data_IF_164477620807
#
_entry.id   IF_164477620807
#
_cell.length_a   1.000
_cell.length_b   1.000
_cell.length_c   1.000
_cell.angle_alpha   90.00
_cell.angle_beta   90.00
_cell.angle_gamma   90.00
#
_symmetry.space_group_name_H-M   'P 1'
#
loop_
_entity.id
_entity.type
_entity.pdbx_description
1 polymer ?
#
# COMPACT_ATOMS: atom_id res chain seq x y z
N UNK A 1 23.75 17.92 -22.48
CA UNK A 1 24.01 16.99 -21.70
C UNK A 1 22.65 17.32 -20.51
N UNK A 2 22.18 18.87 -20.51
CA UNK A 2 21.13 18.76 -19.25
C UNK A 2 20.21 18.27 -20.06
N UNK A 3 19.80 18.31 -21.17
CA UNK A 3 18.48 17.97 -21.34
C UNK A 3 17.97 16.81 -21.47
N UNK A 4 18.52 15.60 -21.41
CA UNK A 4 18.68 14.21 -21.54
C UNK A 4 17.98 13.77 -19.65
N UNK A 5 18.65 14.87 -19.05
CA UNK A 5 17.74 14.17 -16.94
C UNK A 5 16.77 14.89 -16.74
N UNK A 6 15.85 15.74 -17.78
CA UNK A 6 14.32 16.36 -17.36
C UNK A 6 13.78 15.29 -17.70
N UNK A 7 13.82 14.15 -18.79
CA UNK A 7 12.73 13.09 -19.03
C UNK A 7 12.54 11.89 -18.66
N UNK A 8 12.88 11.92 -17.14
CA UNK A 8 13.44 10.53 -16.02
C UNK A 8 12.36 10.72 -15.09
N UNK A 9 11.93 11.77 -14.82
CA UNK A 9 11.44 11.92 -13.10
C UNK A 9 9.70 11.93 -13.08
N UNK A 10 8.71 11.86 -14.34
CA UNK A 10 7.39 11.47 -13.89
C UNK A 10 7.14 10.03 -13.58
N UNK A 11 6.90 10.37 -12.09
CA UNK A 11 6.42 8.76 -11.76
C UNK A 11 4.70 8.76 -12.17
N UNK A 12 4.58 7.51 -12.81
CA UNK A 12 3.32 7.29 -13.31
C UNK A 12 2.42 6.39 -12.21
N UNK A 13 1.30 6.69 -12.14
CA UNK A 13 0.27 5.76 -11.23
C UNK A 13 -1.13 5.13 -12.32
N UNK A 14 -1.35 4.34 -12.46
CA UNK A 14 -2.29 3.78 -13.08
C UNK A 14 -3.36 3.01 -12.07
N UNK A 15 -4.12 3.24 -12.06
CA UNK A 15 -5.45 3.24 -11.01
C UNK A 15 -6.85 2.30 -11.31
N UNK A 16 -7.41 1.22 -11.05
CA UNK A 16 -8.86 0.84 -11.24
C UNK A 16 -9.92 2.42 -10.93
N UNK A 17 -10.84 2.21 -12.10
CA UNK A 17 -11.26 3.48 -12.73
C UNK A 17 -12.39 3.26 -12.77
N UNK A 18 -14.11 3.64 -12.27
CA UNK A 18 -15.00 3.46 -13.32
C UNK A 18 -15.35 4.95 -13.60
N UNK A 19 -15.39 4.75 -15.17
CA UNK A 19 -15.45 6.37 -15.70
C UNK A 19 -17.14 6.80 -15.82
N UNK A 20 -17.86 5.70 -15.34
CA UNK A 20 -19.06 6.42 -15.36
C UNK A 20 -20.31 6.47 -14.27
N UNK A 21 -18.92 6.41 -13.19
CA UNK A 21 -19.64 6.67 -11.87
C UNK A 21 -19.02 6.45 -10.48
N UNK A 22 -19.37 6.13 -9.37
CA UNK A 22 -18.59 5.94 -7.91
C UNK A 22 -19.07 4.34 -7.54
N UNK A 23 -19.78 3.84 -8.24
CA UNK A 23 -20.00 2.32 -8.27
C UNK A 23 -18.85 1.42 -8.64
N UNK A 24 -18.64 0.00 -8.32
CA UNK A 24 -17.50 -1.04 -8.81
C UNK A 24 -18.41 -1.70 -10.07
N UNK A 25 -17.32 -1.45 -11.44
CA UNK A 25 -17.75 -1.98 -12.64
C UNK A 25 -17.14 -1.13 -13.42
N UNK A 26 -17.59 -1.23 -14.80
CA UNK A 26 -17.15 -0.54 -15.89
C UNK A 26 -15.58 -0.42 -15.83
N UNK A 27 -14.69 -1.00 -15.60
CA UNK A 27 -12.95 -0.98 -15.05
C UNK A 27 -12.29 -0.85 -16.01
N UNK A 28 -11.75 0.16 -16.14
CA UNK A 28 -11.07 1.10 -16.94
C UNK A 28 -9.65 0.95 -16.05
N UNK A 29 -8.59 1.78 -16.94
CA UNK A 29 -7.11 2.42 -15.83
C UNK A 29 -7.39 3.70 -16.20
N UNK A 30 -7.47 4.29 -15.06
CA UNK A 30 -7.47 5.90 -14.59
C UNK A 30 -5.68 6.19 -14.90
N UNK A 31 -5.05 7.57 -14.86
CA UNK A 31 -3.69 7.62 -15.20
C UNK A 31 -3.04 9.18 -14.58
N UNK A 32 -2.42 9.17 -13.51
CA UNK A 32 -1.73 10.47 -13.27
C UNK A 32 -0.26 10.32 -13.66
N UNK A 33 -0.05 11.12 -13.24
CA UNK A 33 1.52 11.49 -13.40
C UNK A 33 1.57 12.30 -12.28
N UNK A 34 3.08 12.82 -11.64
CA UNK A 34 3.78 13.17 -10.73
C UNK A 34 5.33 13.32 -10.53
N UNK A 35 5.75 14.72 -10.13
CA UNK A 35 7.12 14.90 -10.25
C UNK A 35 7.96 14.76 -9.09
N UNK A 36 7.31 14.26 -7.78
CA UNK A 36 7.35 14.71 -6.54
C UNK A 36 6.16 14.00 -5.21
N UNK A 37 5.68 12.89 -6.03
CA UNK A 37 4.79 12.01 -5.32
C UNK A 37 3.74 12.33 -4.80
N UNK A 38 3.83 13.67 -4.44
CA UNK A 38 3.09 14.28 -3.63
C UNK A 38 1.76 15.47 -4.64
N UNK A 39 2.20 15.75 -5.93
CA UNK A 39 1.00 16.38 -6.67
C UNK A 39 1.43 15.88 -8.43
N UNK A 40 -0.13 15.10 -8.10
CA UNK A 40 -0.67 14.65 -9.19
C UNK A 40 -1.78 15.05 -10.40
N UNK A 41 -1.12 15.13 -11.59
CA UNK A 41 -1.51 15.72 -12.35
C UNK A 41 -2.66 14.32 -13.03
N UNK A 42 -3.99 14.62 -13.28
CA UNK A 42 -5.15 13.48 -13.92
C UNK A 42 -4.61 13.47 -15.49
N UNK A 43 -4.34 12.41 -16.26
CA UNK A 43 -4.46 12.28 -17.69
C UNK A 43 -5.33 11.71 -17.90
N UNK A 44 -5.61 11.58 -19.49
CA UNK A 44 -6.83 10.97 -20.26
C UNK A 44 -6.84 9.23 -19.57
N UNK A 45 -8.06 8.55 -19.47
CA UNK A 45 -8.12 7.27 -19.31
C UNK A 45 -7.02 6.63 -19.77
N UNK A 46 -5.96 5.69 -19.26
CA UNK A 46 -5.08 5.09 -20.22
C UNK A 46 -5.56 3.65 -21.02
N UNK A 47 -6.21 3.01 -20.25
CA UNK A 47 -7.39 1.68 -21.01
C UNK A 47 -8.47 2.00 -20.63
N UNK A 48 -9.05 1.76 -21.61
CA UNK A 48 -10.83 1.34 -21.55
C UNK A 48 -10.81 -0.59 -21.82
N UNK A 49 -12.22 -0.57 -21.77
CA UNK A 49 -12.51 -2.29 -22.07
C UNK A 49 -12.80 -2.44 -23.84
N UNK A 50 -12.56 -3.67 -23.81
CA UNK A 50 -12.79 -3.92 -25.17
C UNK A 50 -13.73 -5.73 -25.48
N UNK A 51 -13.43 -6.27 -26.56
CA UNK A 51 -13.80 -7.22 -26.81
C UNK A 51 -13.85 -8.42 -25.58
N UNK A 52 -12.53 -8.31 -25.40
CA UNK A 52 -11.72 -9.26 -24.24
C UNK A 52 -12.33 -8.79 -22.61
N UNK A 53 -12.87 -8.08 -22.34
CA UNK A 53 -13.29 -7.71 -21.13
C UNK A 53 -13.25 -6.04 -20.48
N UNK A 54 -13.68 -6.17 -19.16
CA UNK A 54 -13.07 -4.82 -18.37
C UNK A 54 -11.52 -5.52 -18.32
N UNK A 55 -11.08 -3.84 -17.74
CA UNK A 55 -9.02 -3.91 -17.36
C UNK A 55 -9.63 -4.28 -16.31
N UNK A 56 -8.55 -5.53 -15.59
CA UNK A 56 -8.49 -5.69 -13.88
C UNK A 56 -7.07 -4.89 -13.54
N UNK A 57 -6.28 -5.17 -13.21
CA UNK A 57 -5.21 -4.89 -12.56
C UNK A 57 -3.66 -5.41 -13.07
N UNK A 58 -2.95 -4.80 -12.55
CA UNK A 58 -1.45 -5.70 -14.07
C UNK A 58 -0.19 -4.64 -13.23
N UNK A 59 0.68 -4.37 -14.77
CA UNK A 59 1.98 -3.21 -14.24
C UNK A 59 2.23 -3.13 -15.94
N UNK A 60 3.32 -2.42 -15.54
CA UNK A 60 3.75 -1.81 -16.56
C UNK A 60 5.42 -1.58 -16.22
N UNK A 61 5.99 -2.13 -17.37
CA UNK A 61 7.25 -2.15 -17.89
C UNK A 61 8.23 -1.41 -18.77
N UNK A 62 9.19 -1.02 -18.76
CA UNK A 62 10.01 -0.46 -19.44
C UNK A 62 11.12 -1.05 -20.70
N UNK A 63 10.50 -1.43 -21.74
CA UNK A 63 11.46 -2.36 -22.51
C UNK A 63 12.37 -2.62 -23.10
N UNK A 64 13.41 -1.32 -22.22
CA UNK A 64 14.30 -0.98 -22.71
C UNK A 64 15.33 -1.92 -24.32
N UNK A 65 15.28 -2.99 -24.36
CA UNK A 65 15.79 -3.76 -25.57
C UNK A 65 15.44 -3.42 -26.40
N UNK A 66 13.83 -3.60 -26.98
CA UNK A 66 12.83 -3.71 -27.59
C UNK A 66 12.40 -5.43 -27.94
N UNK A 67 12.16 -6.12 -26.84
CA UNK A 67 11.97 -7.36 -26.64
C UNK A 67 11.45 -7.78 -27.01
N UNK A 68 9.93 -6.89 -26.82
CA UNK A 68 8.46 -7.28 -27.86
C UNK A 68 8.24 -6.87 -29.21
N UNK A 69 9.13 -6.17 -29.41
CA UNK A 69 9.34 -5.68 -30.95
C UNK A 69 8.31 -4.37 -31.37
N UNK A 70 8.09 -3.65 -29.69
CA UNK A 70 6.76 -2.44 -29.89
C UNK A 70 7.80 -0.97 -30.30
N UNK A 71 9.03 -1.57 -30.02
CA UNK A 71 9.98 -0.32 -29.95
C UNK A 71 11.04 -0.10 -28.72
N UNK A 72 12.35 0.92 -28.78
CA UNK A 72 12.89 0.66 -27.77
C UNK A 72 12.27 1.85 -26.84
N UNK A 73 12.46 1.38 -25.73
CA UNK A 73 12.05 2.28 -24.25
C UNK A 73 10.52 2.12 -24.86
N UNK A 74 9.36 1.08 -24.86
CA UNK A 74 8.71 1.29 -25.28
C UNK A 74 7.86 0.86 -23.57
N UNK A 75 6.85 1.65 -23.33
CA UNK A 75 6.30 1.43 -21.56
C UNK A 75 5.20 0.36 -22.10
N UNK A 76 5.29 -1.04 -21.76
CA UNK A 76 4.51 -2.01 -21.81
C UNK A 76 3.41 -2.52 -20.73
N UNK A 77 2.52 -2.24 -21.10
CA UNK A 77 1.22 -2.23 -19.75
C UNK A 77 0.98 -4.00 -19.65
N UNK A 78 0.81 -5.10 -18.73
CA UNK A 78 0.81 -6.06 -18.92
C UNK A 78 -0.61 -6.28 -18.07
N UNK A 79 -1.87 -6.59 -18.11
CA UNK A 79 -3.09 -6.40 -17.47
C UNK A 79 -4.30 -7.69 -17.93
N UNK A 80 -5.02 -7.57 -16.55
CA UNK A 80 -5.99 -9.01 -16.76
C UNK A 80 -7.20 -7.98 -17.87
N UNK A 81 -7.86 -8.75 -18.49
CA UNK A 81 -8.90 -8.59 -19.43
C UNK A 81 -9.97 -9.34 -19.12
N UNK A 82 -10.70 -8.80 -17.86
CA UNK A 82 -12.08 -9.17 -16.91
C UNK A 82 -13.48 -9.35 -18.14
N UNK A 83 -13.00 -10.80 -19.12
CA UNK A 83 -14.66 -11.55 -19.63
C UNK A 83 -15.22 -12.51 -19.26
N UNK A 84 -15.65 -13.31 -20.05
CA UNK A 84 -15.95 -14.36 -19.80
C UNK A 84 -15.54 -15.36 -18.70
N UNK A 85 -13.86 -15.68 -19.37
CA UNK A 85 -12.88 -15.40 -18.31
C UNK A 85 -11.53 -14.50 -18.29
N UNK A 86 -10.85 -14.34 -17.09
CA UNK A 86 -9.74 -13.59 -16.78
C UNK A 86 -8.26 -14.55 -17.71
N UNK A 87 -7.93 -13.25 -18.11
CA UNK A 87 -6.99 -13.72 -19.51
C UNK A 87 -6.20 -12.28 -19.23
N UNK A 88 -4.29 -12.48 -19.82
CA UNK A 88 -3.93 -11.58 -19.24
C UNK A 88 -3.38 -11.23 -20.70
N UNK A 89 -3.40 -9.37 -20.70
CA UNK A 89 -3.56 -8.25 -22.28
C UNK A 89 -2.50 -8.20 -22.03
N UNK A 90 -2.17 -7.84 -23.54
CA UNK A 90 -0.79 -6.40 -23.22
C UNK A 90 -1.47 -4.58 -24.20
N UNK A 91 -0.53 -3.73 -23.97
CA UNK A 91 -0.78 -2.61 -24.63
C UNK A 91 0.41 -2.22 -24.57
N UNK A 92 1.11 -1.08 -25.00
CA UNK A 92 1.84 -0.40 -25.13
C UNK A 92 2.21 1.13 -25.71
N UNK A 93 2.87 1.72 -25.13
CA UNK A 93 2.97 3.29 -25.21
C UNK A 93 4.48 3.27 -25.94
N UNK A 94 4.30 4.41 -26.57
CA UNK A 94 5.84 4.71 -27.70
C UNK A 94 6.07 6.47 -27.39
N UNK A 95 5.36 7.38 -26.70
CA UNK A 95 4.87 8.52 -26.11
C UNK A 95 4.99 8.55 -24.30
N UNK A 96 5.66 7.75 -24.30
CA UNK A 96 6.18 7.75 -22.11
C UNK A 96 4.64 7.78 -21.65
N UNK A 97 4.12 6.80 -21.64
CA UNK A 97 2.36 6.52 -21.29
C UNK A 97 1.46 7.97 -21.71
N UNK A 98 1.88 8.03 -22.19
CA UNK A 98 0.74 9.26 -22.85
C UNK A 98 -0.47 8.70 -23.59
N UNK A 99 -0.41 7.87 -24.31
CA UNK A 99 -1.29 7.10 -25.09
C UNK A 99 -0.94 5.33 -25.31
N UNK A 100 -1.64 4.27 -25.21
CA UNK A 100 -1.60 3.35 -24.76
C UNK A 100 -2.33 2.50 -26.38
N UNK A 101 -1.82 1.75 -26.69
CA UNK A 101 -2.22 1.37 -28.00
C UNK A 101 -2.02 -1.03 -28.01
N UNK A 102 -3.44 -0.80 -27.86
CA UNK A 102 -3.60 -2.49 -27.25
C UNK A 102 -3.21 -3.73 -28.31
N UNK A 103 -2.38 -4.53 -28.00
CA UNK A 103 -1.72 -5.27 -29.00
C UNK A 103 -2.96 -6.07 -29.59
N UNK A 104 -2.45 -6.51 -31.12
CA UNK A 104 -3.61 -7.16 -31.99
C UNK A 104 -3.71 -8.47 -31.87
N UNK A 105 -2.91 -8.96 -30.95
CA UNK A 105 -2.98 -10.35 -30.39
C UNK A 105 -3.36 -10.50 -29.22
N UNK A 106 -3.69 -10.21 -28.13
CA UNK A 106 -4.63 -10.61 -27.32
C UNK A 106 -5.50 -11.16 -27.30
N UNK A 107 -5.62 -12.47 -26.15
CA UNK A 107 -5.10 -12.30 -24.76
C UNK A 107 -3.59 -12.67 -25.28
N UNK A 108 -2.44 -12.89 -24.64
CA UNK A 108 -1.46 -13.12 -24.61
C UNK A 108 -1.18 -14.49 -23.64
N UNK A 109 -1.99 -14.47 -22.44
CA UNK A 109 -2.03 -15.92 -21.51
C UNK A 109 -3.36 -15.76 -21.49
N UNK A 110 -3.34 -17.29 -20.70
CA UNK A 110 -4.89 -18.02 -20.57
C UNK A 110 -4.98 -19.12 -20.06
N UNK A 111 -5.51 -19.81 -18.95
CA UNK A 111 -5.62 -20.73 -18.33
C UNK A 111 -7.21 -21.00 -17.83
N UNK A 112 -7.86 -21.99 -19.05
CA UNK A 112 -9.03 -22.15 -18.81
C UNK A 112 -9.61 -23.40 -17.74
N UNK A 113 -8.51 -23.63 -17.19
CA UNK A 113 -8.84 -24.23 -15.44
C UNK A 113 -8.72 -23.42 -14.69
N UNK A 114 -8.35 -22.21 -14.48
CA UNK A 114 -8.12 -21.13 -13.48
C UNK A 114 -9.53 -19.92 -13.27
N UNK A 115 -10.33 -20.42 -12.29
CA UNK A 115 -11.43 -18.84 -12.08
C UNK A 115 -11.16 -17.76 -12.11
N UNK A 116 -9.92 -17.94 -10.64
CA UNK A 116 -9.01 -16.71 -10.37
C UNK A 116 -7.54 -16.52 -11.26
N UNK A 117 -7.30 -15.79 -12.01
CA UNK A 117 -6.36 -15.92 -12.76
C UNK A 117 -6.00 -14.21 -13.06
N UNK A 118 -5.35 -13.41 -12.19
CA UNK A 118 -5.21 -12.03 -12.46
C UNK A 118 -4.22 -11.30 -11.74
N UNK A 119 -3.72 -10.08 -12.30
CA UNK A 119 -2.92 -8.89 -11.18
C UNK A 119 -1.45 -9.59 -11.67
N UNK A 120 -1.62 -9.60 -12.78
CA UNK A 120 0.10 -10.12 -13.68
C UNK A 120 1.48 -8.85 -12.90
N UNK A 121 1.99 -9.06 -12.50
CA UNK A 121 3.55 -8.09 -11.81
C UNK A 121 4.66 -8.56 -12.77
N UNK A 122 5.39 -7.56 -13.48
CA UNK A 122 6.14 -8.12 -14.56
C UNK A 122 7.14 -7.30 -13.69
N UNK A 123 8.84 -7.80 -13.93
CA UNK A 123 9.98 -7.40 -13.84
C UNK A 123 10.96 -8.18 -14.46
N UNK A 124 12.35 -7.24 -15.15
CA UNK A 124 12.77 -7.81 -15.80
C UNK A 124 14.06 -8.69 -14.57
N UNK A 125 14.42 -9.82 -14.87
CA UNK A 125 14.97 -10.71 -13.88
C UNK A 125 16.45 -10.82 -15.10
N UNK A 126 17.72 -9.67 -14.42
CA UNK A 126 18.86 -10.15 -15.57
C UNK A 126 19.76 -10.85 -15.24
N UNK A 127 19.56 -11.55 -13.93
CA UNK A 127 20.45 -12.65 -13.70
C UNK A 127 20.14 -13.78 -14.91
N UNK A 128 19.25 -14.08 -15.57
CA UNK A 128 18.05 -14.81 -16.09
C UNK A 128 17.82 -14.60 -18.24
N UNK A 129 18.05 -13.46 -17.87
CA UNK A 129 18.02 -12.39 -18.91
C UNK A 129 16.31 -12.47 -19.68
N UNK A 130 15.38 -11.97 -18.74
CA UNK A 130 13.96 -12.96 -19.11
C UNK A 130 13.40 -11.56 -18.37
N UNK A 131 11.91 -11.84 -18.78
CA UNK A 131 11.20 -11.34 -18.16
C UNK A 131 10.09 -12.66 -17.30
N UNK A 132 9.87 -11.64 -15.75
CA UNK A 132 9.54 -12.56 -14.76
C UNK A 132 7.74 -11.99 -14.88
N UNK A 133 6.91 -12.87 -14.48
CA UNK A 133 5.26 -12.57 -13.92
C UNK A 133 5.06 -13.29 -12.78
N UNK A 134 4.44 -12.56 -11.91
CA UNK A 134 3.73 -13.09 -10.87
C UNK A 134 2.50 -12.90 -10.60
N UNK A 135 1.59 -13.88 -10.99
CA UNK A 135 0.17 -13.58 -11.43
C UNK A 135 -0.73 -14.41 -9.83
N UNK A 136 -1.69 -13.50 -9.26
CA UNK A 136 -2.48 -14.51 -8.75
C UNK A 136 -3.35 -15.76 -9.46
N UNK A 137 -3.73 -16.92 -8.66
CA UNK A 137 -3.88 -18.07 -9.54
C UNK A 137 -4.87 -18.75 -8.21
N UNK A 138 -6.36 -17.88 -7.49
CA UNK A 138 -6.87 -18.59 -6.26
C UNK A 138 -6.21 -18.22 -5.16
N UNK A 139 -5.53 -18.84 -4.69
CA UNK A 139 -4.87 -18.81 -3.15
C UNK A 139 -2.84 -19.32 -3.08
N UNK A 140 -2.93 -19.22 -4.38
CA UNK A 140 -1.91 -19.40 -4.64
C UNK A 140 -1.22 -18.16 -5.47
N UNK A 141 0.28 -18.13 -6.12
CA UNK A 141 0.82 -17.30 -6.86
C UNK A 141 1.75 -18.21 -7.92
N UNK A 142 1.12 -18.18 -9.22
CA UNK A 142 1.76 -19.06 -10.41
C UNK A 142 3.18 -17.84 -10.54
N UNK A 143 4.24 -18.42 -10.78
CA UNK A 143 5.59 -17.59 -11.85
C UNK A 143 5.70 -18.15 -13.49
N UNK A 144 5.57 -17.35 -14.41
CA UNK A 144 5.85 -16.96 -15.54
C UNK A 144 7.48 -16.45 -16.22
N UNK A 145 7.65 -17.03 -17.13
CA UNK A 145 8.73 -16.32 -17.42
C UNK A 145 8.31 -16.31 -19.12
N UNK A 146 9.06 -15.05 -19.83
CA UNK A 146 8.89 -14.60 -21.04
C UNK A 146 10.12 -14.45 -21.70
N UNK A 147 10.74 -14.26 -23.10
CA UNK A 147 11.54 -13.67 -23.76
C UNK A 147 11.46 -12.23 -24.40
N UNK A 148 10.21 -12.14 -24.35
CA UNK A 148 9.12 -11.27 -25.87
C UNK A 148 8.04 -10.48 -24.90
N UNK A 149 7.65 -10.93 -23.63
CA UNK A 149 6.59 -10.43 -23.22
C UNK A 149 4.99 -11.10 -23.66
N UNK A 150 4.91 -11.58 -25.12
CA UNK A 150 4.22 -11.63 -25.74
C UNK A 150 4.07 -13.70 -25.74
N UNK A 151 4.97 -14.60 -25.31
CA UNK A 151 4.83 -15.69 -24.83
C UNK A 151 5.09 -15.85 -23.84
N UNK A 152 4.50 -16.91 -22.95
CA UNK A 152 4.45 -17.20 -21.17
C UNK A 152 4.88 -18.48 -21.20
N UNK A 153 6.13 -18.63 -20.09
CA UNK A 153 5.87 -20.43 -20.06
C UNK A 153 6.01 -20.22 -18.47
N UNK A 154 5.09 -21.10 -18.07
CA UNK A 154 5.26 -21.63 -16.43
C UNK A 154 6.20 -22.05 -16.12
N UNK A 155 6.77 -21.91 -14.68
CA UNK A 155 7.60 -22.02 -13.97
C UNK A 155 7.08 -22.78 -12.52
N UNK A 156 6.64 -22.26 -11.57
CA UNK A 156 6.41 -22.52 -10.59
C UNK A 156 5.20 -22.06 -9.86
N UNK A 157 4.70 -22.98 -8.56
CA UNK A 157 3.29 -21.90 -8.10
C UNK A 157 3.97 -22.12 -6.69
N UNK A 158 3.77 -20.69 -5.70
CA UNK A 158 4.07 -21.03 -4.78
C UNK A 158 2.71 -20.54 -3.65
N UNK A 159 2.42 -21.25 -2.54
CA UNK A 159 1.53 -20.14 -1.60
C UNK A 159 1.11 -21.48 -0.76
N UNK A 160 1.25 -22.62 -1.68
CA UNK A 160 0.14 -23.89 -0.68
C UNK A 160 -0.06 -24.16 0.71
N UNK A 161 -0.57 -24.31 1.81
CA UNK A 161 0.08 -24.10 3.23
C UNK A 161 0.72 -23.56 3.85
N UNK A 162 0.56 -22.14 3.09
CA UNK A 162 1.61 -21.03 4.13
C UNK A 162 1.17 -19.64 3.57
N UNK A 163 1.10 -19.07 4.88
CA UNK A 163 0.67 -17.58 5.15
C UNK A 163 -1.11 -17.66 5.38
N UNK A 164 -1.89 -16.68 4.97
CA UNK A 164 -3.13 -16.70 4.99
C UNK A 164 -3.69 -17.52 4.05
N UNK A 165 -5.15 -18.09 4.20
CA UNK A 165 -5.91 -18.36 4.04
C UNK A 165 -7.66 -18.33 4.01
N UNK A 166 -8.59 -18.96 3.36
CA UNK A 166 -9.85 -18.39 3.25
C UNK A 166 -10.25 -17.41 2.46
N UNK A 167 -9.92 -17.05 1.22
CA UNK A 167 -9.88 -15.97 0.54
C UNK A 167 -9.11 -15.89 -0.42
N UNK A 168 -9.66 -14.88 -1.48
CA UNK A 168 -8.68 -15.03 -3.28
C UNK A 168 -7.41 -14.51 -2.37
N UNK A 169 -6.35 -14.46 -3.44
CA UNK A 169 -5.16 -14.13 -3.44
C UNK A 169 -5.03 -13.39 -5.13
N UNK A 170 -4.69 -11.66 -4.46
CA UNK A 170 -4.39 -11.12 -5.19
C UNK A 170 -3.48 -9.89 -5.53
N UNK A 171 -3.35 -9.39 -6.33
CA UNK A 171 -1.88 -8.25 -6.61
C UNK A 171 -0.52 -8.67 -6.35
N UNK A 172 -0.16 -9.55 -6.87
CA UNK A 172 1.10 -10.16 -6.41
C UNK A 172 2.35 -9.48 -6.45
N UNK A 173 3.37 -9.35 -5.92
CA UNK A 173 4.61 -8.37 -6.31
C UNK A 173 5.55 -8.20 -5.76
N UNK A 174 6.71 -9.51 -6.86
CA UNK A 174 8.05 -10.01 -6.04
C UNK A 174 9.22 -8.81 -6.33
N UNK A 175 9.54 -8.75 -5.09
CA UNK A 175 10.64 -7.21 -5.12
C UNK A 175 12.28 -7.76 -4.49
N UNK A 176 13.10 -7.61 -5.19
CA UNK A 176 14.39 -8.26 -4.45
C UNK A 176 15.13 -6.68 -3.35
N UNK A 177 15.10 -7.15 -2.62
CA UNK A 177 15.62 -5.48 -1.36
C UNK A 177 16.84 -5.96 -0.51
N UNK A 178 17.89 -5.18 0.16
CA UNK A 178 18.80 -5.10 0.94
C UNK A 178 18.26 -5.26 2.35
N UNK A 179 19.07 -6.51 2.82
CA UNK A 179 19.04 -6.87 3.84
C UNK A 179 20.02 -7.17 4.88
N UNK A 180 20.84 -6.18 5.41
CA UNK A 180 21.87 -6.70 6.39
C UNK A 180 23.18 -7.35 5.09
N UNK A 181 23.15 -6.51 4.21
CA UNK A 181 24.20 -6.52 3.09
C UNK A 181 24.49 -7.23 1.96
N UNK A 182 23.01 -8.13 2.44
CA UNK A 182 22.65 -9.66 1.57
C UNK A 182 21.29 -8.75 0.43
N UNK A 183 21.27 -9.45 -0.41
CA UNK A 183 19.64 -9.79 -1.23
C UNK A 183 18.89 -10.41 -0.87
N UNK A 184 17.41 -10.09 -0.55
CA UNK A 184 16.33 -11.26 -0.14
C UNK A 184 15.22 -10.94 -1.49
N UNK A 185 14.59 -11.77 -1.24
CA UNK A 185 13.14 -11.29 -2.36
C UNK A 185 12.42 -11.07 -1.05
N UNK A 186 11.28 -10.29 -1.14
CA UNK A 186 10.08 -10.22 -0.87
C UNK A 186 8.85 -10.22 -1.66
N UNK A 187 7.97 -10.77 -1.57
CA UNK A 187 7.06 -11.51 -2.15
C UNK A 187 5.40 -10.68 -1.74
N UNK A 188 5.02 -9.44 -2.26
CA UNK A 188 3.91 -9.19 -1.42
C UNK A 188 2.52 -9.70 -1.91
N UNK A 189 1.05 -9.91 -0.94
CA UNK A 189 -0.05 -10.80 -1.65
C UNK A 189 -1.02 -10.13 -0.86
N UNK A 190 -1.79 -9.94 -1.56
CA UNK A 190 -3.13 -9.06 -0.77
C UNK A 190 -4.14 -10.38 -0.55
N UNK A 191 -5.29 -10.37 0.29
CA UNK A 191 -5.85 -11.06 0.38
C UNK A 191 -7.30 -10.29 0.48
N UNK A 192 -8.16 -11.53 -0.05
CA UNK A 192 -9.73 -10.48 0.31
C UNK A 192 -10.93 -12.06 0.55
N UNK A 193 -11.55 -12.19 1.05
CA UNK A 193 -10.99 -11.67 3.38
C UNK A 193 -10.04 -12.61 3.72
N UNK A 194 -9.66 -11.93 4.65
CA UNK A 194 -8.69 -13.19 5.16
C UNK A 194 -7.50 -11.71 6.24
N UNK A 195 -7.69 -10.84 6.15
CA UNK A 195 -7.32 -9.64 6.62
C UNK A 195 -7.10 -10.37 8.60
N UNK A 196 -6.14 -9.96 8.86
CA UNK A 196 -5.60 -9.66 10.34
C UNK A 196 -6.99 -9.32 11.43
N UNK A 197 -7.82 -7.77 11.02
CA UNK A 197 -8.56 -7.58 11.29
C UNK A 197 -9.79 -7.49 10.50
N UNK A 198 -10.18 -8.68 10.03
CA UNK A 198 -11.45 -9.06 8.88
C UNK A 198 -11.26 -7.97 7.63
N UNK A 199 -12.18 -8.80 6.62
CA UNK A 199 -12.06 -8.28 5.03
C UNK A 199 -10.45 -8.22 4.83
N UNK A 200 -10.24 -7.19 3.79
CA UNK A 200 -9.06 -7.54 2.55
C UNK A 200 -7.59 -6.78 3.69
N UNK A 201 -6.48 -7.21 3.18
CA UNK A 201 -5.40 -7.11 3.64
C UNK A 201 -4.16 -7.56 2.69
N UNK A 202 -2.77 -7.00 3.01
CA UNK A 202 -1.45 -7.42 2.71
C UNK A 202 -0.56 -7.98 3.29
N UNK A 203 -0.57 -9.08 2.79
CA UNK A 203 0.57 -10.17 3.91
C UNK A 203 1.63 -10.17 2.73
N UNK A 204 2.82 -10.26 3.32
CA UNK A 204 4.35 -11.05 2.62
C UNK A 204 4.71 -12.06 2.87
N UNK A 205 6.04 -12.04 2.35
CA UNK A 205 6.54 -13.59 2.50
C UNK A 205 8.45 -13.11 2.02
N UNK A 206 9.25 -13.60 2.87
CA UNK A 206 10.40 -12.77 2.69
C UNK A 206 11.39 -14.41 2.42
N UNK A 207 12.06 -14.31 1.75
CA UNK A 207 13.01 -15.18 0.75
C UNK A 207 13.87 -15.34 -0.16
N UNK A 208 14.08 -16.05 -0.99
CA UNK A 208 14.76 -16.48 -1.98
C UNK A 208 14.24 -16.57 -3.30
N UNK A 209 14.27 -16.25 -4.48
CA UNK A 209 14.49 -16.79 -5.62
C UNK A 209 15.14 -16.47 -6.77
N UNK A 210 15.16 -17.99 -7.29
CA UNK A 210 16.34 -18.37 -8.08
C UNK A 210 16.01 -18.10 -9.56
N UNK A 211 15.42 -17.57 -9.92
CA UNK A 211 14.85 -17.25 -11.06
C UNK A 211 13.32 -18.14 -11.73
N UNK A 212 13.42 -19.39 -11.24
CA UNK A 212 12.09 -20.39 -11.28
C UNK A 212 11.50 -20.41 -10.24
N UNK A 213 11.81 -20.40 -8.98
CA UNK A 213 11.16 -20.93 -7.82
C UNK A 213 11.43 -19.53 -6.90
N UNK A 214 10.19 -19.42 -6.11
CA UNK A 214 10.46 -18.61 -4.52
C UNK A 214 10.72 -19.74 -3.46
N UNK A 215 11.14 -19.56 -2.77
CA UNK A 215 11.15 -20.39 -1.64
C UNK A 215 11.19 -19.33 -0.42
N UNK A 216 10.08 -19.44 0.64
CA UNK A 216 9.84 -18.49 1.88
C UNK A 216 10.86 -19.24 3.07
N UNK A 217 11.72 -17.59 3.51
CA UNK A 217 12.26 -18.12 4.95
C UNK A 217 11.32 -18.52 5.66
N UNK A 218 12.09 -19.46 7.04
CA UNK A 218 10.76 -19.83 7.70
C UNK A 218 10.42 -18.79 9.16
N UNK A 219 9.78 -18.46 8.42
CA UNK A 219 8.77 -17.04 9.75
C UNK A 219 7.71 -17.50 9.93
N UNK A 220 7.45 -16.50 11.16
CA UNK A 220 5.95 -16.99 11.65
C UNK A 220 4.91 -16.25 10.86
N UNK A 221 4.58 -16.72 9.74
CA UNK A 221 3.43 -16.47 8.72
C UNK A 221 1.87 -16.87 9.05
N UNK A 222 1.16 -15.54 8.92
CA UNK A 222 1.38 -14.64 7.67
C UNK A 222 1.75 -13.30 8.37
N UNK A 223 2.75 -12.47 7.55
CA UNK A 223 3.08 -11.12 7.98
C UNK A 223 2.59 -10.08 7.48
N UNK A 224 2.01 -9.04 7.90
CA UNK A 224 1.08 -8.13 7.25
C UNK A 224 1.79 -6.79 6.98
N UNK A 225 1.86 -5.99 5.99
CA UNK A 225 2.38 -4.97 5.80
C UNK A 225 2.00 -3.89 6.39
N UNK A 226 0.23 -4.30 6.70
CA UNK A 226 -0.16 -2.71 7.06
C UNK A 226 -1.24 -3.62 8.37
N UNK A 227 -1.68 -3.24 9.40
CA UNK A 227 -2.51 -4.27 10.52
C UNK A 227 -4.04 -3.34 10.76
N UNK A 228 -3.91 -2.08 9.91
CA UNK A 228 -5.08 -1.11 9.71
C UNK A 228 -6.01 -1.98 8.76
N UNK A 229 -7.30 -1.64 8.69
CA UNK A 229 -8.35 -2.09 7.76
C UNK A 229 -8.33 -1.42 6.65
N UNK A 230 -7.42 -0.05 6.48
CA UNK A 230 -7.66 0.52 4.98
C UNK A 230 -6.43 0.77 4.16
N UNK A 231 -5.77 -0.21 3.98
CA UNK A 231 -4.43 -0.81 3.05
C UNK A 231 -4.57 -2.12 2.13
N UNK A 232 -4.72 -2.36 1.43
CA UNK A 232 -5.37 -2.93 0.29
C UNK A 232 -4.82 -2.74 -0.99
N UNK A 233 -4.42 -4.37 -1.93
CA UNK A 233 -4.60 -3.97 -3.25
C UNK A 233 -2.77 -3.56 -3.52
N UNK A 234 -1.97 -3.11 -2.44
CA UNK A 234 -0.37 -2.48 -2.80
C UNK A 234 0.31 -2.91 -3.34
N UNK A 235 0.86 -1.98 -4.43
CA UNK A 235 2.14 -2.85 -5.27
C UNK A 235 3.43 -1.84 -5.64
N UNK A 236 4.51 -2.08 -5.51
CA UNK A 236 5.52 -1.45 -5.89
C UNK A 236 5.24 -0.80 -6.99
N UNK A 237 6.49 1.08 -6.61
CA UNK A 237 6.84 1.22 -8.71
C UNK A 237 7.86 0.27 -9.24
N UNK A 238 7.72 -0.24 -10.48
CA UNK A 238 8.53 -0.23 -11.27
C UNK A 238 9.88 0.91 -11.74
N UNK A 239 11.17 0.38 -11.77
CA UNK A 239 11.55 1.57 -12.51
C UNK A 239 11.99 3.05 -12.06
N UNK A 240 12.41 2.40 -10.56
CA UNK A 240 12.81 3.43 -9.53
C UNK A 240 14.00 3.95 -9.47
N UNK A 241 14.45 5.40 -10.19
CA UNK A 241 15.85 5.92 -10.48
C UNK A 241 16.77 5.88 -9.63
N UNK A 242 16.41 6.03 -8.32
CA UNK A 242 17.18 5.90 -6.93
C UNK A 242 17.31 4.46 -6.19
N UNK A 243 16.28 3.81 -6.89
CA UNK A 243 16.64 2.21 -6.26
C UNK A 243 15.85 2.03 -5.04
N UNK A 244 15.08 2.92 -4.41
CA UNK A 244 14.24 3.20 -3.93
C UNK A 244 12.52 1.96 -3.69
N UNK A 245 12.09 1.64 -3.10
CA UNK A 245 10.99 0.61 -3.45
C UNK A 245 9.73 1.57 -2.72
N UNK A 246 9.33 2.02 -3.46
CA UNK A 246 7.76 3.29 -3.76
C UNK A 246 6.95 2.42 -3.69
N UNK A 247 5.84 2.29 -2.62
CA UNK A 247 5.23 1.40 -2.45
C UNK A 247 3.63 2.67 -1.92
N UNK A 248 2.56 2.11 -2.70
CA UNK A 248 1.07 2.84 -2.44
C UNK A 248 0.41 2.06 -2.44
N UNK A 249 -0.96 1.53 -2.22
CA UNK A 249 -2.22 1.46 -1.79
C UNK A 249 -3.59 1.38 -1.59
N UNK A 250 -4.56 1.07 -2.01
CA UNK A 250 -5.94 1.60 -2.07
C UNK A 250 -6.61 1.86 -0.26
N UNK A 251 -6.73 2.94 -0.34
CA UNK A 251 -7.39 3.28 1.32
C UNK A 251 -8.22 2.99 1.16
N UNK A 252 -9.25 1.58 1.73
CA UNK A 252 -10.62 1.13 1.78
C UNK A 252 -10.00 -0.03 1.87
N UNK A 253 -11.78 -0.90 1.99
CA UNK A 253 -11.30 -2.44 2.96
C UNK A 253 -12.98 -2.90 2.04
N UNK A 254 -12.89 -4.10 1.85
CA UNK A 254 -13.99 -4.62 0.61
C UNK A 254 -15.45 -4.72 1.68
N UNK A 255 -15.19 -5.33 2.99
CA UNK A 255 -16.03 -5.35 3.31
C UNK A 255 -17.08 -4.12 3.28
N UNK A 256 -16.81 -2.56 3.40
CA UNK A 256 -17.65 -1.22 3.64
C UNK A 256 -17.58 -0.77 2.36
N UNK A 257 -16.42 -0.94 1.44
CA UNK A 257 -15.97 0.10 0.28
C UNK A 257 -17.10 0.68 -0.82
N UNK A 258 -18.10 -0.37 -0.64
CA UNK A 258 -19.68 0.31 -1.20
C UNK A 258 -20.41 1.21 -0.98
N UNK A 259 -20.39 1.34 0.59
CA UNK A 259 -21.29 2.23 1.44
C UNK A 259 -20.95 2.95 1.99
N UNK A 260 -18.94 3.35 2.08
CA UNK A 260 -18.69 4.85 2.52
C UNK A 260 -19.41 5.75 2.52
N UNK A 261 -19.39 7.04 3.58
CA UNK A 261 -20.32 8.14 3.31
C UNK A 261 -19.61 9.29 2.90
N UNK A 262 -19.19 8.73 1.83
CA UNK A 262 -18.59 9.94 0.73
C UNK A 262 -19.38 9.98 -0.39
N UNK A 263 -19.37 11.21 -0.84
CA UNK A 263 -20.76 11.53 -1.90
C UNK A 263 -20.27 11.40 -3.54
N UNK A 264 -19.09 11.79 -3.68
CA UNK A 264 -18.57 12.69 -5.07
C UNK A 264 -17.67 11.35 -5.51
N UNK A 265 -16.74 10.65 -4.63
CA UNK A 265 -15.39 9.78 -4.78
C UNK A 265 -15.84 8.24 -3.91
N UNK A 266 -15.02 7.74 -4.12
CA UNK A 266 -14.98 6.09 -3.30
C UNK A 266 -13.62 6.14 -3.66
N UNK A 267 -13.16 5.76 -2.69
CA UNK A 267 -11.77 4.86 -2.78
C UNK A 267 -10.41 6.32 -3.04
N UNK A 268 -9.72 6.09 -2.14
CA UNK A 268 -8.40 7.13 -2.34
C UNK A 268 -7.17 5.90 -2.15
N UNK A 269 -6.14 6.88 -1.38
CA UNK A 269 -4.91 5.65 -1.96
C UNK A 269 -4.12 6.00 -1.06
N UNK A 270 -3.02 5.31 -0.11
CA UNK A 270 -2.27 6.20 1.22
C UNK A 270 -1.12 6.54 0.41
N UNK A 271 -0.71 7.56 1.89
CA UNK A 271 0.05 8.56 1.25
C UNK A 271 1.59 6.92 0.49
N UNK A 272 2.07 7.83 -0.32
CA UNK A 272 3.27 6.86 -0.94
C UNK A 272 4.01 6.41 0.44
N UNK A 273 5.00 5.25 0.09
CA UNK A 273 5.44 4.73 1.06
C UNK A 273 7.17 4.12 0.32
N UNK A 274 8.01 4.70 1.22
CA UNK A 274 9.35 3.67 1.31
C UNK A 274 9.50 2.49 1.91
N UNK A 275 9.65 1.49 1.32
CA UNK A 275 9.38 -0.12 1.98
C UNK A 275 10.86 -0.34 1.94
N UNK A 276 11.61 -0.88 3.40
CA UNK A 276 12.96 -1.64 3.37
C UNK A 276 12.80 -2.76 4.28
N UNK A 277 13.56 -3.86 4.46
CA UNK A 277 14.15 -4.66 5.12
C UNK A 277 14.30 -4.32 6.45
N UNK A 278 14.22 -4.62 7.57
CA UNK A 278 15.12 -4.70 8.97
C UNK A 278 14.68 -5.93 9.97
N UNK A 279 15.34 -5.70 11.19
CA UNK A 279 15.59 -6.66 12.13
C UNK A 279 14.12 -6.28 13.22
N UNK A 280 13.53 -7.19 13.08
CA UNK A 280 12.56 -6.66 14.49
C UNK A 280 13.08 -7.11 15.75
N UNK A 281 12.43 -6.99 16.86
CA UNK A 281 13.06 -7.05 18.25
C UNK A 281 13.77 -8.73 18.34
N UNK A 282 13.09 -9.80 17.52
CA UNK A 282 13.61 -10.79 17.76
C UNK A 282 14.98 -11.77 16.47
N UNK A 283 15.20 -10.19 15.98
CA UNK A 283 16.07 -10.83 15.31
C UNK A 283 15.88 -10.72 13.63
N UNK A 284 14.48 -11.27 13.56
CA UNK A 284 13.72 -11.72 11.84
C UNK A 284 13.72 -10.87 10.81
N UNK A 285 13.78 -10.82 9.65
CA UNK A 285 13.63 -9.76 8.76
C UNK A 285 11.87 -9.54 8.31
N UNK A 286 11.78 -8.44 8.99
CA UNK A 286 10.26 -7.43 8.73
C UNK A 286 10.34 -6.02 7.55
N UNK A 287 9.64 -6.11 6.49
CA UNK A 287 9.25 -5.30 6.64
C UNK A 287 8.91 -3.96 7.38
N UNK A 288 9.83 -2.75 7.23
CA UNK A 288 9.47 -1.42 7.48
C UNK A 288 8.50 -0.55 6.14
N UNK A 289 7.90 0.37 6.53
CA UNK A 289 7.37 1.06 5.59
C UNK A 289 7.19 2.43 6.19
N UNK A 290 7.93 3.59 5.16
CA UNK A 290 7.68 4.58 6.04
C UNK A 290 7.38 5.59 4.62
N UNK A 291 6.59 6.60 5.39
CA UNK A 291 6.13 7.96 4.51
C UNK A 291 7.14 8.05 4.13
N UNK A 292 7.01 8.96 2.36
CA UNK A 292 7.82 9.10 1.61
C UNK A 292 8.39 10.69 1.69
N UNK A 293 9.59 10.88 1.98
CA UNK A 293 10.43 12.38 2.15
C UNK A 293 10.07 13.58 1.81
N UNK A 294 9.31 13.06 0.27
CA UNK A 294 8.51 14.00 -0.07
C UNK A 294 7.45 14.91 0.69
N UNK A 295 7.21 14.09 1.36
CA UNK A 295 5.74 14.87 1.98
C UNK A 295 6.06 16.31 2.71
N UNK A 296 7.48 16.13 2.93
CA UNK A 296 7.88 17.68 3.64
C UNK A 296 7.71 18.80 2.34
N UNK A 297 7.66 18.60 0.49
CA UNK A 297 7.27 19.56 -0.03
C UNK A 297 5.80 20.11 -0.07
N UNK A 298 4.78 19.03 0.89
CA UNK A 298 3.37 20.20 1.33
C UNK A 298 3.55 20.17 2.38
N UNK A 299 4.49 20.01 3.68
CA UNK A 299 4.52 20.39 5.07
C UNK A 299 4.72 21.77 5.62
N UNK A 300 4.22 22.61 6.60
CA UNK A 300 4.72 23.47 7.44
C UNK A 300 5.67 22.98 8.20
N UNK A 301 6.26 24.29 9.17
CA UNK A 301 7.18 24.14 10.15
C UNK A 301 6.99 22.89 11.18
N UNK A 302 7.50 22.21 11.78
CA UNK A 302 7.52 21.76 12.89
C UNK A 302 7.08 23.07 13.86
N UNK A 303 5.98 22.70 15.25
CA UNK A 303 5.48 23.15 16.17
C UNK A 303 5.58 22.39 17.45
N UNK A 304 6.64 22.63 18.19
CA UNK A 304 6.54 21.73 19.80
C UNK A 304 5.35 22.08 20.40
N UNK A 305 4.44 21.58 20.56
CA UNK A 305 3.23 21.53 21.46
C UNK A 305 3.06 21.34 23.35
N UNK A 306 3.08 21.93 24.11
CA UNK A 306 2.82 21.53 25.35
C UNK A 306 1.26 21.07 25.49
N UNK A 307 1.35 20.25 27.06
CA UNK A 307 -0.37 19.67 27.69
C UNK A 307 -0.21 20.00 28.54
N UNK A 308 -1.15 20.86 28.69
CA UNK A 308 -2.62 21.24 29.91
C UNK A 308 -3.43 20.19 30.07
N UNK A 309 -3.63 19.61 31.28
CA UNK A 309 -4.06 18.76 32.08
C UNK A 309 -3.63 17.50 30.86
N UNK A 310 -2.89 17.15 30.52
CA UNK A 310 -2.83 15.88 30.04
C UNK A 310 -3.32 15.86 28.29
N UNK A 311 -3.74 17.12 27.70
CA UNK A 311 -4.57 17.38 26.56
C UNK A 311 -3.38 18.31 25.88
N UNK A 312 -2.94 18.04 24.82
CA UNK A 312 -2.72 18.74 23.80
C UNK A 312 -3.70 19.21 22.98
N UNK A 313 -3.71 20.42 22.74
CA UNK A 313 -4.17 21.61 21.43
C UNK A 313 -3.21 21.58 20.26
N UNK A 314 -3.83 21.12 19.12
CA UNK A 314 -3.52 20.94 17.55
C UNK A 314 -4.15 22.01 17.00
N UNK A 315 -3.66 22.92 17.07
CA UNK A 315 -3.92 24.11 15.94
C UNK A 315 -3.66 23.68 14.51
N UNK A 316 -4.55 23.22 13.45
CA UNK A 316 -4.15 22.72 12.64
C UNK A 316 -4.77 23.75 11.30
N UNK A 317 -5.58 24.55 11.69
CA UNK A 317 -6.25 25.60 10.74
C UNK A 317 -7.83 24.57 10.19
N UNK A 318 -8.03 23.34 10.54
CA UNK A 318 -8.44 22.40 9.74
C UNK A 318 -8.35 21.80 8.54
N UNK A 319 -7.17 21.97 7.96
CA UNK A 319 -6.30 21.21 7.65
C UNK A 319 -5.97 19.60 8.11
N UNK A 320 -5.36 19.30 6.73
CA UNK A 320 -4.23 17.54 7.57
C UNK A 320 -3.17 17.93 8.16
N UNK A 321 -2.21 16.96 8.88
CA UNK A 321 -1.46 17.45 9.56
C UNK A 321 -0.56 16.18 10.15
N UNK A 322 0.12 15.99 10.22
CA UNK A 322 1.39 15.14 10.75
C UNK A 322 1.95 15.67 12.25
N UNK A 323 1.31 14.67 13.07
CA UNK A 323 1.92 14.24 14.73
C UNK A 323 2.84 13.31 14.56
N UNK A 324 4.08 13.98 15.63
CA UNK A 324 5.05 13.21 15.73
C UNK A 324 4.93 13.21 17.24
N UNK A 325 5.18 12.39 18.23
CA UNK A 325 5.10 11.91 19.60
C UNK A 325 5.79 10.94 20.12
N UNK A 326 6.89 11.42 20.93
CA UNK A 326 8.13 10.58 21.10
C UNK A 326 7.98 10.11 22.75
N UNK A 327 8.16 9.32 22.89
CA UNK A 327 7.66 8.65 24.71
C UNK A 327 8.74 7.89 24.83
N UNK A 328 8.63 7.14 26.57
CA UNK A 328 9.12 6.69 27.11
C UNK A 328 8.40 5.21 27.62
N UNK A 329 8.17 4.12 27.05
CA UNK A 329 7.28 3.29 27.81
C UNK A 329 8.17 1.86 28.32
N UNK A 330 7.83 1.80 29.70
CA UNK A 330 8.30 0.84 30.46
C UNK A 330 7.74 -0.65 29.96
N UNK A 331 7.76 -2.29 29.92
CA UNK A 331 7.96 -3.04 29.31
C UNK A 331 6.35 -3.39 30.37
N UNK A 332 6.26 -2.84 31.13
CA UNK A 332 4.35 -3.10 32.00
C UNK A 332 3.73 -2.12 31.85
N UNK A 333 3.99 -1.42 31.37
CA UNK A 333 3.33 -0.23 30.91
C UNK A 333 2.14 -0.20 30.06
N UNK A 334 1.12 0.67 29.89
CA UNK A 334 0.20 0.92 29.20
C UNK A 334 0.08 2.14 29.00
N UNK A 335 -0.25 2.71 27.92
CA UNK A 335 -0.76 4.25 27.52
C UNK A 335 -1.50 4.15 26.26
N UNK A 336 -2.47 5.31 26.53
CA UNK A 336 -3.79 5.35 26.00
C UNK A 336 -3.66 6.93 25.12
N UNK A 337 -3.31 7.16 24.03
CA UNK A 337 -3.34 8.28 23.11
C UNK A 337 -4.58 8.53 22.70
N UNK A 338 -5.81 9.88 22.53
CA UNK A 338 -7.23 10.08 21.96
C UNK A 338 -6.92 11.06 21.19
N UNK A 339 -7.04 10.77 20.32
CA UNK A 339 -7.30 12.24 19.58
C UNK A 339 -8.96 12.44 19.27
N UNK A 340 -9.05 13.72 19.16
CA UNK A 340 -10.88 13.97 19.11
C UNK A 340 -11.11 15.42 18.77
N UNK A 341 -12.42 15.52 19.07
CA UNK A 341 -12.63 17.01 18.56
C UNK A 341 -13.77 17.37 19.16
N UNK A 342 -14.28 18.74 19.42
CA UNK A 342 -15.43 19.31 19.98
C UNK A 342 -16.71 18.95 19.75
N UNK A 343 -17.24 17.61 18.98
CA UNK A 343 -17.93 17.18 18.45
C UNK A 343 -18.07 15.73 19.67
N UNK A 344 -17.61 15.49 20.00
CA UNK A 344 -17.31 14.44 20.86
C UNK A 344 -16.68 13.06 20.13
N UNK A 345 -16.68 12.87 18.70
CA UNK A 345 -15.69 12.20 18.01
C UNK A 345 -14.34 11.81 19.36
N UNK A 346 -14.21 10.29 19.49
CA UNK A 346 -13.11 10.29 20.00
C UNK A 346 -12.09 8.72 18.82
N UNK A 347 -10.77 8.78 18.57
CA UNK A 347 -9.91 7.56 18.10
C UNK A 347 -8.62 7.57 18.76
N UNK A 348 -9.28 6.44 20.11
CA UNK A 348 -7.97 6.36 20.93
C UNK A 348 -6.87 5.61 20.27
N UNK A 349 -5.62 5.36 20.56
CA UNK A 349 -4.96 4.45 20.04
C UNK A 349 -4.08 4.22 21.48
N UNK A 350 -3.68 2.70 21.68
CA UNK A 350 -3.05 2.05 22.78
C UNK A 350 -1.97 1.53 22.61
N UNK A 351 -0.97 1.89 23.09
CA UNK A 351 0.23 1.01 23.20
C UNK A 351 0.11 0.28 24.06
N UNK A 352 0.11 -1.19 24.31
CA UNK A 352 0.36 -2.15 25.87
C UNK A 352 1.23 -2.81 25.35
N UNK A 353 2.71 -2.81 26.37
CA UNK A 353 4.28 -2.87 26.57
C UNK A 353 3.73 -4.60 26.93
N UNK A 354 2.94 -5.08 27.78
CA UNK A 354 2.44 -5.81 28.86
C UNK A 354 2.12 -7.18 27.89
N UNK A 355 1.45 -6.97 26.94
CA UNK A 355 0.53 -7.53 25.98
C UNK A 355 0.70 -7.59 24.55
N UNK A 356 2.22 -6.92 24.43
CA UNK A 356 2.65 -6.25 23.21
C UNK A 356 1.84 -6.58 22.37
N UNK A 357 0.86 -5.22 22.69
CA UNK A 357 0.07 -4.82 21.08
C UNK A 357 -0.23 -3.31 20.94
N UNK A 358 -0.42 -3.40 19.63
CA UNK A 358 -0.56 -1.52 19.53
C UNK A 358 -2.60 -2.14 18.77
N UNK A 359 -3.13 -0.96 19.40
CA UNK A 359 -4.67 -1.02 19.65
C UNK A 359 -5.31 0.65 18.83
N UNK A 360 -6.52 0.46 18.05
CA UNK A 360 -6.78 1.87 17.52
C UNK A 360 -8.23 1.13 17.92
N UNK A 361 -9.45 1.99 18.78
CA UNK A 361 -10.47 2.05 18.34
C UNK A 361 -11.34 2.84 17.69
N UNK A 362 -11.81 2.31 16.92
CA UNK A 362 -12.61 3.32 15.79
C UNK A 362 -13.87 3.32 15.93
N UNK A 363 -14.60 2.89 16.86
CA UNK A 363 -15.84 2.51 17.22
C UNK A 363 -16.55 4.09 17.70
N UNK A 364 -16.17 5.58 17.96
CA UNK A 364 -16.34 6.19 18.03
C UNK A 364 -15.55 7.41 17.50
N UNK A 365 -15.15 6.84 16.08
CA UNK A 365 -14.29 8.15 15.26
C UNK A 365 -14.78 8.89 14.37
N UNK A 366 -16.35 9.27 14.99
CA UNK A 366 -17.22 9.78 13.90
C UNK A 366 -18.34 8.82 13.06
N UNK A 367 -18.64 9.30 12.14
CA UNK A 367 -19.72 8.08 11.41
C UNK A 367 -19.12 7.08 10.86
N UNK A 368 -20.13 6.25 11.85
CA UNK A 368 -19.53 4.52 11.64
C UNK A 368 -20.63 3.17 11.52
N UNK A 369 -22.10 4.02 11.70
CA UNK A 369 -23.10 3.29 11.24
C UNK A 369 -23.58 3.12 10.14
N UNK A 370 -23.04 3.36 9.04
CA UNK A 370 -23.34 2.90 7.73
C UNK A 370 -22.54 1.47 7.53
N UNK A 371 -21.75 0.86 8.38
CA UNK A 371 -21.51 -0.47 8.24
C UNK A 371 -21.08 -1.37 9.49
N UNK A 372 -21.42 -2.01 9.57
CA UNK A 372 -21.62 -2.91 10.95
C UNK A 372 -19.99 -3.86 11.20
N UNK A 373 -19.17 -3.67 10.38
CA UNK A 373 -17.56 -4.20 9.92
C UNK A 373 -16.81 -2.45 9.76
N UNK A 374 -17.00 -1.31 10.29
CA UNK A 374 -16.14 -0.12 10.03
C UNK A 374 -15.82 0.24 11.07
N UNK A 375 -16.97 0.13 12.01
CA UNK A 375 -16.24 0.60 13.69
C UNK A 375 -15.86 -0.32 14.70
N UNK A 376 -14.75 -0.75 14.38
CA UNK A 376 -13.91 -2.04 15.08
C UNK A 376 -13.08 -1.04 15.76
N UNK A 377 -12.72 -2.40 16.76
CA UNK A 377 -11.34 -2.09 17.68
C UNK A 377 -10.43 -3.48 16.97
N UNK A 378 -9.50 -2.26 16.89
CA UNK A 378 -8.26 -2.79 15.43
C UNK A 378 -6.89 -3.05 16.40
N UNK A 379 -6.23 -4.69 16.06
CA UNK A 379 -4.92 -5.23 16.63
C UNK A 379 -4.14 -5.29 16.16
N UNK A 380 -2.58 -5.31 16.72
CA UNK A 380 -1.60 -5.14 16.31
C UNK A 380 -0.46 -5.94 17.07
N UNK A 381 0.41 -6.94 16.58
CA UNK A 381 1.49 -6.77 17.56
C UNK A 381 2.64 -6.23 17.77
N UNK A 382 3.29 -5.92 18.98
CA UNK A 382 3.96 -4.32 19.25
C UNK A 382 4.88 -4.92 19.63
N UNK A 383 6.05 -5.70 19.34
CA UNK A 383 7.50 -6.35 19.63
C UNK A 383 8.21 -5.32 19.82
N UNK A 384 8.75 -4.54 20.39
CA UNK A 384 9.58 -3.67 20.91
C UNK A 384 11.16 -3.58 21.33
N UNK A 385 11.99 -3.51 21.01
CA UNK A 385 13.43 -3.92 21.66
C UNK A 385 13.66 -3.09 22.86
N UNK A 386 13.30 -1.89 23.03
CA UNK A 386 13.67 -0.48 23.46
C UNK A 386 12.06 0.26 24.01
N UNK A 387 12.35 0.91 25.15
CA UNK A 387 11.35 1.78 26.21
C UNK A 387 11.08 2.79 25.03
N UNK A 388 12.44 3.51 24.39
CA UNK A 388 12.10 4.71 23.24
C UNK A 388 11.08 4.09 22.31
N UNK A 389 9.96 4.91 21.84
CA UNK A 389 9.15 4.75 21.34
C UNK A 389 8.84 6.14 20.27
N UNK A 390 8.40 6.27 19.05
CA UNK A 390 8.17 7.04 18.40
C UNK A 390 6.38 6.56 17.62
N UNK A 391 5.43 7.56 17.66
CA UNK A 391 4.29 6.87 16.79
C UNK A 391 4.41 8.71 15.96
N UNK A 392 4.16 8.17 14.83
CA UNK A 392 3.90 9.78 13.86
C UNK A 392 2.28 9.00 13.36
N UNK A 393 1.80 10.01 13.08
CA UNK A 393 -0.09 10.19 12.68
C UNK A 393 0.25 10.87 11.77
N UNK A 394 -0.27 10.71 10.61
CA UNK A 394 -0.59 11.55 9.01
C UNK A 394 -2.43 11.65 9.31
N UNK A 395 -2.69 12.82 9.75
CA UNK A 395 -4.05 13.14 10.05
C UNK A 395 -4.99 14.11 9.25
N UNK A 396 -6.00 13.43 8.09
CA UNK A 396 -6.33 14.17 7.39
C UNK A 396 -7.90 13.90 7.47
N UNK A 397 -8.88 14.30 6.55
CA UNK A 397 -10.36 14.59 7.06
C UNK A 397 -11.17 13.39 7.16
N UNK A 398 -10.29 11.94 6.22
CA UNK A 398 -11.42 10.95 6.24
C UNK A 398 -10.35 9.75 6.46
N UNK A 399 -9.24 10.28 7.15
CA UNK A 399 -7.96 8.80 7.36
C UNK A 399 -7.14 9.61 8.40
N UNK A 400 -6.70 8.21 8.76
CA UNK A 400 -5.21 7.96 9.77
C UNK A 400 -4.57 7.15 9.83
N UNK A 401 -3.21 7.58 9.03
CA UNK A 401 -1.98 6.67 8.80
C UNK A 401 -1.60 6.60 10.51
N UNK A 402 -1.22 5.41 11.07
CA UNK A 402 -0.45 5.99 12.34
C UNK A 402 0.74 4.59 12.28
N UNK A 403 1.63 5.47 12.02
CA UNK A 403 3.50 4.04 12.18
C UNK A 403 4.10 3.99 13.88
N UNK A 404 4.43 3.21 13.91
CA UNK A 404 5.57 3.07 15.35
C UNK A 404 6.74 3.15 14.44
N UNK A 405 7.83 3.67 15.60
CA UNK A 405 9.10 3.52 15.37
C UNK A 405 9.48 3.53 13.53
N UNK A 406 9.32 4.61 12.78
CA UNK A 406 9.17 4.73 11.46
C UNK A 406 8.75 3.51 10.50
N UNK A 407 7.83 2.96 11.27
CA UNK A 407 6.99 2.26 10.38
C UNK A 407 6.83 0.97 10.13
N UNK A 408 7.83 0.19 11.35
CA UNK A 408 8.14 -0.86 12.14
C UNK A 408 6.86 -1.85 12.15
N UNK A 409 5.58 -1.24 12.68
CA UNK A 409 4.13 -1.49 13.16
C UNK A 409 3.74 -0.30 12.48
N UNK A 410 2.42 -0.70 12.03
CA UNK A 410 1.36 0.47 11.28
C UNK A 410 0.06 0.01 11.14
N UNK A 411 -0.68 0.82 10.95
CA UNK A 411 -2.26 0.74 11.28
C UNK A 411 -3.06 1.95 10.10
N UNK A 412 -3.29 1.72 8.88
CA UNK A 412 -4.05 2.60 7.95
C UNK A 412 -5.41 2.72 8.04
N UNK A 413 -6.43 3.27 8.37
CA UNK A 413 -7.83 3.60 8.54
C UNK A 413 -8.30 4.82 7.88
N UNK A 414 -9.35 4.14 7.59
CA UNK A 414 -10.05 5.05 7.00
C UNK A 414 -10.98 5.59 8.26
N UNK A 415 -11.50 7.27 8.58
CA UNK A 415 -12.53 7.99 9.62
C UNK A 415 -13.26 8.96 9.27
N UNK A 416 -14.86 9.33 9.64
CA UNK A 416 -15.33 9.50 8.81
C UNK A 416 -15.91 10.74 10.24
N UNK A 417 -14.70 11.90 10.67
CA UNK A 417 -15.12 12.51 12.33
C UNK A 417 -16.05 13.54 11.56
N UNK A 418 -16.84 14.33 12.09
CA UNK A 418 -17.88 15.34 12.04
C UNK A 418 -17.09 16.74 12.30
N UNK A 419 -15.80 16.81 12.77
CA UNK A 419 -14.76 17.88 12.45
C UNK A 419 -13.64 17.17 12.47
N UNK A 420 -12.23 17.77 12.00
CA UNK A 420 -10.95 17.46 12.19
C UNK A 420 -11.04 17.30 13.58
N UNK A 421 -9.60 16.13 14.06
CA UNK A 421 -9.23 15.76 15.08
C UNK A 421 -8.52 16.92 15.35
N UNK A 422 -8.83 17.89 16.50
CA UNK A 422 -8.20 18.89 17.18
C UNK A 422 -7.40 19.31 18.51
N UNK A 423 -7.73 17.40 18.96
CA UNK A 423 -7.00 17.84 20.60
C UNK A 423 -6.67 16.03 20.31
N UNK A 424 -5.13 15.80 21.20
CA UNK A 424 -4.89 14.96 21.68
C UNK A 424 -4.66 14.68 23.55
N UNK A 425 -5.51 13.95 23.76
CA UNK A 425 -5.22 13.39 25.18
C UNK A 425 -4.75 12.34 25.64
N UNK A 426 -3.85 12.11 26.74
CA UNK A 426 -2.89 11.27 27.14
C UNK A 426 -3.35 10.37 28.66
N UNK A 427 -3.46 9.36 28.34
CA UNK A 427 -3.88 8.32 29.56
C UNK A 427 -2.76 7.40 29.84
N UNK A 428 -2.09 7.60 31.06
CA UNK A 428 -1.24 6.33 31.39
C UNK A 428 -1.28 6.14 32.69
N UNK A 429 -0.94 5.13 33.39
CA UNK A 429 -0.86 4.51 34.37
C UNK A 429 0.46 4.60 35.25
N UNK A 430 1.60 5.15 34.90
CA UNK A 430 2.49 6.05 35.75
C UNK A 430 2.80 6.74 35.16
N UNK A 431 3.56 7.85 35.69
CA UNK A 431 4.26 9.22 35.45
C UNK A 431 4.14 10.12 34.00
N UNK A 432 5.27 10.40 33.96
CA UNK A 432 5.11 11.39 32.63
C UNK A 432 6.24 10.51 31.42
N UNK A 433 5.57 9.59 30.49
CA UNK A 433 5.58 8.79 29.70
C UNK A 433 6.21 9.79 28.43
N UNK A 434 5.57 10.69 27.93
CA UNK A 434 5.79 11.75 26.45
C UNK A 434 7.28 12.45 26.97
N UNK A 435 7.80 12.03 25.99
CA UNK A 435 9.03 13.05 25.98
C UNK A 435 8.93 14.66 24.37
N UNK A 436 8.14 14.54 23.88
CA UNK A 436 7.74 15.57 23.05
C UNK A 436 6.92 15.15 22.05
N UNK A 437 5.80 16.66 22.09
CA UNK A 437 4.89 16.13 21.08
C UNK A 437 5.40 17.16 19.89
N UNK A 438 5.23 17.36 18.81
CA UNK A 438 4.79 17.55 17.75
C UNK A 438 4.06 17.75 16.59
N UNK A 439 4.04 19.06 16.13
CA UNK A 439 2.99 19.22 14.80
C UNK A 439 3.16 19.61 13.79
N UNK A 440 2.99 19.51 12.85
CA UNK A 440 2.80 20.50 11.51
C UNK A 440 1.83 20.39 10.16
N UNK A 441 1.60 21.20 9.96
CA UNK A 441 0.16 21.17 8.89
C UNK A 441 0.35 20.69 7.67
N UNK A 442 -0.25 19.54 7.38
CA UNK A 442 -0.21 19.30 5.52
C UNK A 442 -0.54 20.18 4.45
N UNK A 443 -0.61 21.04 3.25
CA UNK A 443 -0.89 21.85 2.71
C UNK A 443 -1.80 20.81 1.29
N UNK A 444 -3.04 21.39 1.29
CA UNK A 444 -3.62 20.33 0.02
C UNK A 444 -3.19 20.24 -0.98
N UNK A 445 -2.97 19.20 -1.78
CA UNK A 445 -2.72 19.05 -3.02
C UNK A 445 -3.22 18.93 -4.30
N UNK A 446 -4.66 19.31 -4.12
CA UNK A 446 -5.59 19.80 -4.63
C UNK A 446 -5.94 21.19 -5.13
#
# INVERSE_FOLDING_TARGET
RRQRQMCIRDSHLFYQYNPMGSVWGNLSWGHAVTKDLMHWEHLPVALTKDANGEIFSGSIVIDRDNTAGFGKDAMVAVYTSNGQKQTQSLAYSLDKGRTFIKYENNPVLKDDAKPDFRDPKVFWYAAGSKWIMSLATGQTITFYSSSDLKEWKKLSDFGDGIGAHGGVWECPDLIQMDYNGQKKWVLLVSINPGGPNGGSATQYFVGDFDGVTFTADNLPYPLWIDYGKDNYAGVTWNNVPDGRHLFIAWMSNWQYAGVVPSMTWRGGMTLPRELALQKDADGRPIITSRIVKEVDAIAGEWKTISASDNTYAIDNNEDAYELQINMDIADNENLTLTLSNEKGDKYPISLNRADKSFIIDRTQSGEVSFSSEFGKVLYSPLNLSSNAVSLTLFVDKSSVEALINDGMVQQTNLVYPSGIYNSLSVESGKGQIIKSVKVRTLSSVW
#
